data_IF_008126234200
#
_entry.id   IF_008126234200
#
_cell.length_a   1.000
_cell.length_b   1.000
_cell.length_c   1.000
_cell.angle_alpha   90.00
_cell.angle_beta   90.00
_cell.angle_gamma   90.00
#
_symmetry.space_group_name_H-M   'P 1'
#
loop_
_entity.id
_entity.type
_entity.pdbx_description
1 polymer ?
#
# COMPACT_ATOMS: atom_id res chain seq x y z
N UNK A 1 -22.50 8.70 12.20
CA UNK A 1 -23.84 8.69 10.78
C UNK A 1 -23.14 9.52 9.96
N UNK A 2 -22.69 11.02 10.22
CA UNK A 2 -22.00 11.88 9.22
C UNK A 2 -20.56 11.45 8.57
N UNK A 3 -20.00 11.12 9.45
CA UNK A 3 -18.74 10.80 9.64
C UNK A 3 -18.70 9.88 8.56
N UNK A 4 -19.12 8.62 8.74
CA UNK A 4 -19.07 7.51 7.85
C UNK A 4 -19.90 7.99 6.26
N UNK A 5 -20.47 8.67 6.55
CA UNK A 5 -21.35 9.41 4.71
C UNK A 5 -19.74 10.01 4.39
N UNK A 6 -19.25 11.34 4.96
CA UNK A 6 -18.02 11.82 4.53
C UNK A 6 -16.95 10.83 4.00
N UNK A 7 -16.99 9.87 4.66
CA UNK A 7 -15.85 8.79 4.78
C UNK A 7 -16.26 8.33 3.18
N UNK A 8 -16.92 7.97 2.52
CA UNK A 8 -17.79 7.43 1.48
C UNK A 8 -17.33 8.07 0.84
N UNK A 9 -17.58 9.37 0.83
CA UNK A 9 -18.19 10.28 -0.23
C UNK A 9 -16.10 11.03 -0.77
N UNK A 10 -15.25 10.62 0.05
CA UNK A 10 -14.05 10.82 -0.41
C UNK A 10 -12.74 9.41 -0.88
N UNK A 11 -13.15 8.38 -0.38
CA UNK A 11 -12.84 7.39 -0.80
C UNK A 11 -12.19 6.89 -1.95
N UNK A 12 -12.64 7.52 -3.03
CA UNK A 12 -11.91 7.31 -4.21
C UNK A 12 -11.90 6.32 -4.89
N UNK A 13 -12.20 4.62 -3.75
CA UNK A 13 -12.70 3.85 -4.73
C UNK A 13 -13.90 3.41 -4.24
N UNK A 14 -14.88 2.60 -5.45
CA UNK A 14 -16.24 1.97 -5.48
C UNK A 14 -16.72 1.12 -4.72
N UNK A 15 -16.01 0.01 -4.26
CA UNK A 15 -15.81 -1.13 -3.53
C UNK A 15 -15.86 -0.90 -1.80
N UNK A 16 -14.58 0.03 -1.30
CA UNK A 16 -14.59 0.86 -0.39
C UNK A 16 -15.72 1.76 -0.15
N UNK A 17 -16.29 2.29 -1.18
CA UNK A 17 -17.31 3.47 -0.84
C UNK A 17 -18.69 2.58 -0.56
N UNK A 18 -18.95 1.68 -1.30
CA UNK A 18 -19.88 0.38 -1.41
C UNK A 18 -19.42 -0.35 0.62
N UNK A 19 -18.35 -0.16 0.78
CA UNK A 19 -18.87 -1.02 1.89
C UNK A 19 -18.65 -0.47 3.31
N UNK A 20 -18.68 1.23 3.14
CA UNK A 20 -18.62 2.45 3.89
C UNK A 20 -20.21 2.53 3.91
N UNK A 21 -21.14 2.55 2.78
CA UNK A 21 -22.24 2.50 3.07
C UNK A 21 -23.35 1.91 3.46
N UNK A 22 -22.67 0.54 3.49
CA UNK A 22 -23.44 -0.83 4.03
C UNK A 22 -23.03 -0.84 5.23
N UNK A 23 -21.80 -0.42 6.00
CA UNK A 23 -21.60 0.14 7.48
C UNK A 23 -22.16 1.20 8.26
N UNK A 24 -22.33 2.38 7.49
CA UNK A 24 -23.52 3.45 8.27
C UNK A 24 -24.83 2.68 7.96
N UNK A 25 -24.89 1.75 7.33
CA UNK A 25 -26.61 1.42 7.35
C UNK A 25 -26.77 0.53 8.26
N UNK A 26 -25.81 -0.60 8.57
CA UNK A 26 -26.25 -1.30 9.67
C UNK A 26 -25.71 -1.11 11.23
N UNK A 27 -25.26 0.31 11.59
CA UNK A 27 -24.69 1.22 12.65
C UNK A 27 -25.95 1.09 12.90
N UNK A 28 -26.68 2.13 11.83
CA UNK A 28 -28.39 2.84 11.83
C UNK A 28 -29.36 1.92 12.44
N UNK A 29 -29.43 0.47 12.11
CA UNK A 29 -29.85 -0.26 12.58
C UNK A 29 -29.70 -1.06 14.27
N UNK A 30 -28.58 -0.83 14.45
CA UNK A 30 -28.17 -1.64 15.68
C UNK A 30 -26.96 -2.13 16.27
N UNK A 31 -26.42 -2.78 14.25
CA UNK A 31 -25.42 -3.68 14.70
C UNK A 31 -23.93 -3.05 14.67
N UNK A 32 -22.82 -3.57 15.46
CA UNK A 32 -21.66 -3.12 15.45
C UNK A 32 -20.59 -2.41 13.99
N UNK A 33 -20.01 -1.28 14.54
CA UNK A 33 -19.58 -1.65 12.91
C UNK A 33 -18.18 -2.40 12.43
N UNK A 34 -17.74 -3.25 13.87
CA UNK A 34 -16.58 -3.76 13.58
C UNK A 34 -17.15 -5.21 13.30
N UNK A 35 -18.37 -5.46 12.94
CA UNK A 35 -18.75 -6.68 12.65
C UNK A 35 -19.26 -6.50 10.79
N UNK A 36 -19.86 -5.26 10.99
CA UNK A 36 -20.47 -4.72 9.45
C UNK A 36 -18.91 -4.88 9.30
N UNK A 37 -18.23 -4.21 9.04
CA UNK A 37 -16.37 -4.32 8.50
C UNK A 37 -16.14 -5.48 8.21
N UNK A 38 -15.82 -6.51 9.17
CA UNK A 38 -15.35 -7.63 8.87
C UNK A 38 -16.49 -9.18 8.23
N UNK A 39 -17.48 -8.70 7.73
CA UNK A 39 -18.42 -8.94 6.26
C UNK A 39 -17.65 -9.05 4.94
N UNK A 40 -16.64 -8.27 4.70
CA UNK A 40 -15.79 -7.68 3.26
C UNK A 40 -14.45 -8.25 3.28
N UNK A 41 -14.22 -8.97 2.32
CA UNK A 41 -12.93 -9.92 2.51
C UNK A 41 -12.15 -8.70 1.81
N UNK A 42 -12.15 -7.67 1.55
CA UNK A 42 -11.63 -5.85 1.08
C UNK A 42 -10.84 -5.70 2.64
N UNK A 43 -11.62 -5.76 3.63
CA UNK A 43 -11.31 -5.13 5.11
C UNK A 43 -10.27 -5.72 5.92
N UNK A 44 -9.10 -5.36 5.97
CA UNK A 44 -8.41 -6.73 6.50
C UNK A 44 -8.56 -6.81 7.85
N UNK A 45 -8.45 -7.86 8.67
CA UNK A 45 -8.98 -8.81 10.05
C UNK A 45 -8.56 -7.61 11.28
N UNK A 46 -7.08 -6.82 10.69
CA UNK A 46 -6.60 -5.91 11.49
C UNK A 46 -7.56 -4.81 11.90
N UNK A 47 -8.25 -3.96 10.58
CA UNK A 47 -8.99 -3.16 10.94
C UNK A 47 -10.55 -3.37 11.71
N UNK A 48 -11.12 -4.67 11.13
CA UNK A 48 -12.25 -5.35 12.26
C UNK A 48 -12.12 -5.06 13.59
N UNK A 49 -10.80 -6.05 13.84
CA UNK A 49 -10.35 -6.22 15.38
C UNK A 49 -10.39 -4.71 16.26
N UNK A 50 -9.48 -3.98 15.57
CA UNK A 50 -8.96 -2.84 16.48
C UNK A 50 -10.17 -1.83 16.39
N UNK A 51 -11.37 -1.91 15.63
CA UNK A 51 -12.64 -1.04 15.27
C UNK A 51 -13.55 -1.88 16.49
N UNK A 52 -13.36 -3.24 16.40
CA UNK A 52 -13.84 -3.52 17.61
C UNK A 52 -13.55 -3.73 19.07
N UNK A 53 -11.82 -3.63 19.14
CA UNK A 53 -11.39 -2.81 20.59
C UNK A 53 -11.77 -1.97 21.13
N UNK A 54 -12.04 -0.59 19.71
CA UNK A 54 -12.52 0.88 19.98
C UNK A 54 -13.93 0.88 20.54
N UNK A 55 -14.86 0.00 19.77
CA UNK A 55 -15.96 -0.06 20.31
C UNK A 55 -16.54 -0.28 22.20
N UNK A 56 -15.78 -1.47 22.44
CA UNK A 56 -15.84 -2.48 23.22
C UNK A 56 -14.93 -1.28 24.49
N UNK A 57 -14.35 -0.70 24.35
CA UNK A 57 -13.47 0.44 25.01
C UNK A 57 -13.82 1.75 25.17
N UNK A 58 -15.31 1.95 24.27
CA UNK A 58 -15.34 3.30 24.11
C UNK A 58 -14.10 4.77 23.67
N UNK A 59 -13.03 3.91 23.31
CA UNK A 59 -11.99 4.61 22.86
C UNK A 59 -11.75 4.53 20.83
N UNK A 60 -12.64 4.94 20.67
CA UNK A 60 -13.12 4.80 19.02
C UNK A 60 -11.87 5.70 18.04
N UNK A 61 -12.07 6.57 18.83
CA UNK A 61 -11.18 8.20 18.50
C UNK A 61 -9.87 7.72 18.27
N UNK A 62 -9.49 7.45 19.86
CA UNK A 62 -7.79 7.01 19.73
C UNK A 62 -7.67 5.88 18.79
N UNK A 63 -8.34 5.07 18.56
CA UNK A 63 -7.91 3.69 18.16
C UNK A 63 -7.75 3.93 16.35
N UNK A 64 -8.94 4.80 15.70
CA UNK A 64 -9.01 5.08 14.94
C UNK A 64 -7.63 5.88 14.25
N UNK A 65 -7.11 6.80 15.25
CA UNK A 65 -6.18 7.82 15.33
C UNK A 65 -4.50 6.59 14.92
N UNK A 66 -4.87 5.57 15.70
CA UNK A 66 -3.59 5.21 15.66
C UNK A 66 -3.57 4.13 14.71
N UNK A 67 -4.68 3.09 14.54
CA UNK A 67 -4.90 2.95 12.68
C UNK A 67 -4.75 3.78 11.62
N UNK A 68 -4.54 5.14 11.13
CA UNK A 68 -4.42 5.97 10.28
C UNK A 68 -3.24 6.22 11.04
N UNK A 69 -2.73 6.38 11.34
CA UNK A 69 -1.04 6.51 11.44
C UNK A 69 -0.20 5.44 11.71
N UNK A 70 -0.15 4.33 12.03
CA UNK A 70 0.05 3.21 11.13
C UNK A 70 -0.25 2.81 9.76
N UNK A 71 -1.09 2.92 9.33
CA UNK A 71 -1.19 2.65 7.29
C UNK A 71 -0.33 3.72 6.95
N UNK A 72 -0.93 4.99 7.09
CA UNK A 72 0.55 6.02 6.44
C UNK A 72 1.48 5.61 6.68
N UNK A 73 2.26 5.50 7.97
CA UNK A 73 3.57 5.23 8.36
C UNK A 73 4.13 3.79 7.14
N UNK A 74 3.44 3.03 7.09
CA UNK A 74 3.91 1.97 6.40
C UNK A 74 3.71 2.02 4.97
N UNK A 75 3.04 3.16 3.80
CA UNK A 75 3.03 3.37 2.92
C UNK A 75 3.36 4.59 2.55
N UNK A 76 4.26 5.69 3.79
CA UNK A 76 5.12 6.30 3.21
C UNK A 76 6.59 5.20 3.54
N UNK A 77 6.81 4.00 3.98
CA UNK A 77 7.79 3.27 4.57
C UNK A 77 7.85 2.41 3.02
N UNK A 78 6.98 2.05 2.64
CA UNK A 78 6.67 1.30 0.89
C UNK A 78 7.23 2.41 0.11
N UNK A 79 6.98 3.61 0.14
CA UNK A 79 7.32 4.39 -1.03
C UNK A 79 8.86 4.54 -0.58
N UNK A 80 9.61 4.97 0.57
CA UNK A 80 10.91 5.34 0.51
C UNK A 80 11.61 4.04 0.16
N UNK A 81 11.04 2.49 0.45
CA UNK A 81 11.73 1.41 0.01
C UNK A 81 11.90 1.94 -1.47
N UNK A 82 10.41 1.59 -1.75
CA UNK A 82 10.40 1.54 -3.37
C UNK A 82 11.43 2.55 -4.01
N UNK A 83 11.66 4.45 -3.41
CA UNK A 83 12.60 5.22 -3.89
C UNK A 83 14.03 4.85 -4.20
N UNK A 84 14.35 4.05 -2.71
CA UNK A 84 15.77 3.82 -2.41
C UNK A 84 16.42 2.20 -3.59
N UNK A 85 15.05 1.80 -4.02
CA UNK A 85 15.31 0.25 -4.83
C UNK A 85 15.38 1.04 -6.38
N UNK A 86 15.35 1.99 -6.66
CA UNK A 86 15.30 2.93 -7.93
C UNK A 86 17.10 2.61 -8.22
N UNK A 87 17.42 3.15 -7.14
CA UNK A 87 19.10 3.76 -7.75
C UNK A 87 20.18 2.35 -7.94
N UNK A 88 19.92 1.41 -7.13
CA UNK A 88 20.47 -0.33 -7.44
C UNK A 88 20.39 -0.82 -8.61
N UNK A 89 19.05 -0.19 -9.42
CA UNK A 89 18.72 -1.00 -10.27
C UNK A 89 18.70 0.18 -11.46
N UNK A 90 19.46 1.30 -11.33
CA UNK A 90 20.00 2.11 -12.80
C UNK A 90 21.13 1.76 -12.88
N UNK A 91 21.79 1.79 -11.64
CA UNK A 91 23.60 1.17 -11.68
C UNK A 91 23.73 -0.09 -12.71
N UNK A 92 22.85 -1.33 -12.12
CA UNK A 92 22.95 -2.18 -12.76
C UNK A 92 22.94 -2.34 -14.42
N UNK A 93 21.35 -1.76 -14.73
CA UNK A 93 21.10 -1.12 -16.03
C UNK A 93 22.43 -0.57 -16.40
N UNK A 94 22.80 0.38 -16.40
CA UNK A 94 24.15 1.37 -16.90
C UNK A 94 25.49 0.26 -16.85
N UNK A 95 25.60 -0.83 -15.86
CA UNK A 95 26.49 -1.25 -15.79
C UNK A 95 26.42 -2.26 -16.89
N UNK A 96 25.62 -3.13 -17.11
CA UNK A 96 25.28 -3.61 -18.18
C UNK A 96 25.10 -3.74 -19.37
N UNK A 97 24.89 -1.95 -19.58
CA UNK A 97 24.99 -1.25 -20.84
C UNK A 97 26.61 -1.24 -21.34
N UNK A 98 27.19 -0.69 -20.08
CA UNK A 98 28.70 -0.42 -20.69
C UNK A 98 29.46 -1.67 -20.27
N UNK A 99 29.30 -2.84 -19.64
CA UNK A 99 29.47 -3.93 -20.20
C UNK A 99 29.50 -5.08 -21.51
N UNK A 100 28.39 -4.35 -22.27
CA UNK A 100 28.10 -4.76 -23.80
C UNK A 100 28.62 -3.73 -24.32
N UNK A 101 28.95 -2.84 -23.97
CA UNK A 101 29.40 -1.47 -25.05
C UNK A 101 31.31 -2.21 -25.07
N UNK A 102 31.55 -2.33 -24.33
CA UNK A 102 33.21 -2.98 -23.70
C UNK A 102 33.10 -4.30 -24.60
N UNK A 103 32.55 -5.12 -24.27
CA UNK A 103 32.85 -6.17 -24.74
C UNK A 103 32.34 -6.55 -26.75
N UNK A 104 31.71 -5.31 -27.15
CA UNK A 104 31.71 -4.92 -28.63
C UNK A 104 32.42 -4.49 -29.31
N UNK A 105 33.38 -3.59 -28.49
CA UNK A 105 34.63 -3.07 -28.99
C UNK A 105 35.93 -4.27 -28.75
N UNK A 106 35.97 -4.35 -27.62
CA UNK A 106 36.96 -5.03 -27.29
C UNK A 106 37.20 -6.54 -28.03
N UNK A 107 36.24 -7.43 -28.13
CA UNK A 107 35.97 -8.72 -29.10
C UNK A 107 36.77 -8.84 -30.50
N UNK A 108 36.23 -7.62 -31.47
CA UNK A 108 36.69 -7.28 -32.59
C UNK A 108 37.77 -7.13 -32.65
N UNK A 109 38.98 -5.97 -31.68
CA UNK A 109 39.75 -5.49 -31.48
C UNK A 109 40.86 -7.02 -30.96
N UNK A 110 40.89 -7.73 -30.08
CA UNK A 110 41.02 -9.01 -29.70
C UNK A 110 41.86 -10.09 -30.99
N UNK A 111 40.02 -10.26 -31.98
CA UNK A 111 40.26 -11.19 -32.99
C UNK A 111 41.31 -10.11 -33.93
N UNK A 112 41.46 -8.80 -34.47
CA UNK A 112 42.15 -8.63 -35.31
C UNK A 112 43.86 -8.61 -34.61
N UNK A 113 44.09 -8.45 -33.62
CA UNK A 113 45.18 -8.28 -33.13
C UNK A 113 45.83 -9.87 -33.00
N UNK A 114 44.85 -10.92 -32.56
CA UNK A 114 45.43 -11.86 -32.33
C UNK A 114 45.41 -13.04 -33.84
N UNK A 115 44.88 -12.46 -35.00
CA UNK A 115 45.29 -12.72 -35.97
C UNK A 115 46.25 -12.16 -37.46
N UNK A 116 47.18 -11.41 -36.46
CA UNK A 116 48.25 -11.03 -37.18
C UNK A 116 49.26 -11.74 -36.57
#
# INVERSE_FOLDING_TARGET
MQALQVTADVVGNAVFQSIVLQAKEEVRVGNSLSSSLAKHKEIPPLVSQMVATGEQTGSMDFILKKMSQFYTREVDNTVDTISQLIEPILILLIGAGVAVLIAAILMPIYNIAGNM
#
